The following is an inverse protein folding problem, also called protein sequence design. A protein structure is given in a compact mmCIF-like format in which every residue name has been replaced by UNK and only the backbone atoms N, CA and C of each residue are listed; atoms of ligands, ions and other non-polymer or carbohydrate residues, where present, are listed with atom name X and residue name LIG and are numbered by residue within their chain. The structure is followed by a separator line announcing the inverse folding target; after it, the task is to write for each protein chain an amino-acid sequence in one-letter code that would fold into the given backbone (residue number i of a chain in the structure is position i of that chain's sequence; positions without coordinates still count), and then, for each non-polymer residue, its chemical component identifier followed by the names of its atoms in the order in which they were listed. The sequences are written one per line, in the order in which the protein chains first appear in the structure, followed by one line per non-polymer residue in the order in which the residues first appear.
data_IF_955154095659
#
_entry.id   IF_955154095659
#
_cell.length_a   1.000
_cell.length_b   1.000
_cell.length_c   1.000
_cell.angle_alpha   90.00
_cell.angle_beta   90.00
_cell.angle_gamma   90.00
#
_symmetry.space_group_name_H-M   'P 1'
#
loop_
_entity.id
_entity.type
_entity.pdbx_description
1 polymer ?
#
# COMPACT_ATOMS: atom_id res chain seq x y z
N UNK A 1 1.19 11.38 -6.53
CA UNK A 1 0.08 11.44 -7.04
C UNK A 1 -1.10 12.37 -6.66
N UNK A 2 -1.90 13.10 -7.44
CA UNK A 2 -3.17 14.02 -6.58
C UNK A 2 -4.35 13.59 -7.31
N UNK A 3 -5.11 13.62 -6.59
CA UNK A 3 -6.42 13.37 -6.78
C UNK A 3 -7.51 14.34 -7.96
N UNK A 4 -8.62 14.37 -8.66
CA UNK A 4 -9.25 15.31 -9.03
C UNK A 4 -10.44 15.37 -8.41
N UNK A 5 -11.67 16.42 -8.56
CA UNK A 5 -13.06 16.28 -8.12
C UNK A 5 -13.23 15.56 -6.82
N UNK A 6 -12.29 15.99 -5.80
CA UNK A 6 -12.12 15.14 -4.46
C UNK A 6 -13.37 16.36 -3.78
N UNK A 7 -14.09 15.49 -2.65
CA UNK A 7 -14.88 16.23 -1.52
C UNK A 7 -14.59 15.09 -0.22
N UNK A 8 -14.89 15.86 0.71
CA UNK A 8 -14.98 15.12 2.06
C UNK A 8 -15.83 15.39 3.18
N UNK A 9 -16.32 14.15 3.25
CA UNK A 9 -17.93 13.85 3.85
C UNK A 9 -17.43 13.30 5.61
N UNK A 10 -18.99 12.61 6.19
CA UNK A 10 -18.46 12.05 7.11
C UNK A 10 -18.78 10.56 7.02
N UNK A 11 -17.83 9.58 7.26
CA UNK A 11 -18.10 7.92 7.20
C UNK A 11 -19.55 7.82 8.12
N UNK A 12 -20.24 7.50 7.35
CA UNK A 12 -21.67 6.61 8.05
C UNK A 12 -21.63 5.36 8.76
N UNK A 13 -21.20 4.22 7.98
CA UNK A 13 -21.20 3.41 7.89
C UNK A 13 -20.30 2.53 6.76
N UNK A 14 -20.00 1.32 6.94
CA UNK A 14 -19.75 0.45 5.65
C UNK A 14 -20.56 -0.62 5.67
N UNK A 15 -21.41 -0.94 4.38
CA UNK A 15 -22.49 -1.59 3.92
C UNK A 15 -21.96 -3.12 3.42
N UNK A 16 -21.02 -2.79 2.48
CA UNK A 16 -20.43 -4.13 1.83
C UNK A 16 -18.96 -3.90 2.10
N UNK A 17 -18.77 -5.10 1.24
CA UNK A 17 -16.92 -5.40 1.35
C UNK A 17 -16.80 -4.25 0.26
N UNK A 18 -17.19 -3.29 -0.47
CA UNK A 18 -16.89 -2.80 -1.75
C UNK A 18 -18.08 -1.72 -1.58
N UNK A 19 -18.53 -0.94 -0.62
CA UNK A 19 -19.45 0.31 -0.28
C UNK A 19 -19.30 0.55 1.19
N UNK A 20 -19.39 1.75 1.09
CA UNK A 20 -19.85 2.86 2.28
C UNK A 20 -20.70 3.68 1.79
N UNK A 21 -21.44 4.24 2.98
CA UNK A 21 -22.19 5.87 3.11
C UNK A 21 -21.19 6.48 3.71
N UNK A 22 -21.27 7.59 2.94
CA UNK A 22 -20.53 8.73 3.57
C UNK A 22 -21.98 10.10 3.35
N UNK A 23 -21.66 10.87 4.21
CA UNK A 23 -22.74 12.06 4.47
C UNK A 23 -21.80 13.37 3.56
N UNK A 24 -22.36 13.35 2.23
CA UNK A 24 -21.68 14.66 1.31
C UNK A 24 -22.89 15.77 1.41
N UNK A 25 -22.05 16.66 1.90
CA UNK A 25 -23.19 18.27 2.19
C UNK A 25 -24.53 17.75 2.83
N UNK A 26 -24.94 16.72 3.51
CA UNK A 26 -25.64 16.40 4.69
C UNK A 26 -26.83 15.49 3.86
N UNK A 27 -25.94 14.87 2.70
CA UNK A 27 -26.78 13.60 1.99
C UNK A 27 -25.71 12.08 2.04
N UNK A 28 -26.34 11.31 2.62
CA UNK A 28 -26.12 9.80 2.77
C UNK A 28 -25.93 9.46 1.20
N UNK A 29 -24.39 9.43 0.59
CA UNK A 29 -23.99 8.95 -0.86
C UNK A 29 -23.78 7.71 -0.70
N UNK A 30 -23.94 6.86 -1.42
CA UNK A 30 -23.03 5.52 -1.37
C UNK A 30 -22.07 5.87 -2.25
N UNK A 31 -21.26 5.24 -1.57
CA UNK A 31 -19.41 5.19 -2.13
C UNK A 31 -18.62 3.88 -2.27
N UNK A 32 -17.83 3.92 -3.43
CA UNK A 32 -17.53 2.23 -3.93
C UNK A 32 -16.23 2.52 -3.17
N UNK A 33 -15.30 1.33 -2.41
CA UNK A 33 -14.53 1.25 -1.83
C UNK A 33 -13.61 -0.26 -2.86
N UNK A 34 -12.37 0.29 -3.09
CA UNK A 34 -11.91 -0.95 -4.08
C UNK A 34 -10.74 -1.45 -2.74
N UNK A 35 -11.07 -1.16 -1.67
CA UNK A 35 -9.86 -2.17 -1.00
C UNK A 35 -10.97 -3.19 0.10
N UNK A 36 -10.65 -4.20 -0.16
CA UNK A 36 -11.44 -5.56 0.44
C UNK A 36 -10.96 -5.59 2.17
N UNK A 37 -9.99 -4.64 2.39
CA UNK A 37 -9.16 -5.30 3.78
C UNK A 37 -10.27 -4.92 4.89
N UNK A 38 -9.54 -5.85 6.36
CA UNK A 38 -10.72 -5.42 7.56
C UNK A 38 -11.12 -4.25 7.66
N UNK A 39 -10.18 -3.33 7.17
CA UNK A 39 -10.43 -2.00 7.75
C UNK A 39 -11.16 -1.90 9.20
N UNK A 40 -11.31 -2.24 9.90
CA UNK A 40 -12.23 -2.01 10.90
C UNK A 40 -11.68 -0.86 11.66
N UNK A 41 -10.63 -0.74 12.22
CA UNK A 41 -9.98 0.12 12.60
C UNK A 41 -9.75 1.69 11.98
N UNK A 42 -10.01 2.02 10.71
CA UNK A 42 -9.92 2.61 9.36
C UNK A 42 -11.82 3.14 9.29
N UNK A 43 -12.55 2.42 9.31
CA UNK A 43 -13.79 2.88 8.51
C UNK A 43 -14.71 2.90 10.22
N UNK A 44 -13.98 3.81 11.04
CA UNK A 44 -15.58 4.31 12.04
C UNK A 44 -16.35 5.36 11.57
N UNK A 45 -17.34 5.30 12.34
CA UNK A 45 -18.20 6.28 11.92
C UNK A 45 -18.12 7.23 12.72
N UNK A 46 -18.50 8.28 11.56
CA UNK A 46 -18.16 9.77 12.10
C UNK A 46 -16.98 10.18 11.40
N UNK A 47 -16.24 9.76 11.72
CA UNK A 47 -14.81 9.66 10.35
C UNK A 47 -14.75 10.97 9.43
N UNK A 48 -13.95 11.84 9.16
CA UNK A 48 -13.44 12.09 7.38
C UNK A 48 -12.96 11.10 7.09
N UNK A 49 -14.08 11.16 5.38
CA UNK A 49 -14.04 10.45 4.46
C UNK A 49 -14.02 11.23 3.03
N UNK A 50 -12.38 11.40 2.76
CA UNK A 50 -12.27 11.86 1.49
C UNK A 50 -12.81 10.88 -0.05
N UNK A 51 -13.47 11.76 -0.65
CA UNK A 51 -14.18 10.92 -2.16
C UNK A 51 -13.85 11.47 -3.69
N UNK A 52 -13.71 10.85 -4.63
CA UNK A 52 -13.73 11.62 -5.89
C UNK A 52 -14.64 11.09 -6.51
N UNK A 53 -15.57 12.04 -7.55
CA UNK A 53 -16.43 11.88 -8.00
C UNK A 53 -15.86 11.57 -9.07
N UNK A 54 -16.92 10.06 -9.72
CA UNK A 54 -16.06 9.67 -10.77
C UNK A 54 -17.57 9.67 -11.90
N UNK A 55 -17.07 10.70 -12.95
CA UNK A 55 -17.89 10.89 -13.87
C UNK A 55 -18.53 9.97 -14.96
N UNK A 56 -18.69 8.85 -14.81
CA UNK A 56 -19.20 7.70 -15.56
C UNK A 56 -20.52 7.08 -15.00
N UNK A 57 -21.61 7.27 -16.02
CA UNK A 57 -23.44 7.45 -15.98
C UNK A 57 -23.30 6.17 -15.62
N UNK A 58 -22.49 5.01 -15.69
CA UNK A 58 -22.95 3.37 -16.00
C UNK A 58 -22.56 2.80 -14.67
N UNK A 59 -21.89 3.60 -13.79
CA UNK A 59 -21.48 3.42 -12.47
C UNK A 59 -22.96 2.84 -11.32
N UNK A 60 -22.87 2.59 -10.77
CA UNK A 60 -24.12 2.01 -10.18
C UNK A 60 -23.76 3.07 -8.51
N UNK A 61 -22.23 4.05 -8.17
CA UNK A 61 -21.88 4.64 -7.24
C UNK A 61 -21.00 5.41 -8.27
N UNK A 62 -21.19 6.63 -8.18
CA UNK A 62 -20.41 7.81 -8.43
C UNK A 62 -19.52 8.24 -7.78
N UNK A 63 -19.17 7.67 -6.90
CA UNK A 63 -17.73 8.34 -5.55
C UNK A 63 -17.17 7.01 -5.72
N UNK A 64 -15.64 7.18 -5.48
CA UNK A 64 -14.58 6.36 -4.97
C UNK A 64 -14.23 6.99 -4.32
N UNK A 65 -13.97 5.91 -2.11
CA UNK A 65 -13.48 6.22 -1.48
C UNK A 65 -11.92 6.28 -1.61
N UNK A 66 -11.37 7.42 -1.02
CA UNK A 66 -9.87 7.76 -1.41
C UNK A 66 -9.23 7.21 -0.10
N UNK A 67 -9.58 8.05 0.90
CA UNK A 67 -9.00 7.84 1.92
C UNK A 67 -9.75 8.81 3.29
N UNK A 68 -9.25 8.15 4.82
CA UNK A 68 -10.07 7.93 5.68
C UNK A 68 -9.22 8.54 6.88
N UNK A 69 -9.68 9.68 7.29
CA UNK A 69 -8.61 10.31 8.69
C UNK A 69 -9.14 9.75 9.91
N UNK A 70 -8.14 9.54 10.55
CA UNK A 70 -8.41 8.45 12.02
C UNK A 70 -7.30 9.78 12.80
N UNK A 71 -7.08 10.01 13.95
CA UNK A 71 -6.57 10.59 15.19
C UNK A 71 -5.43 11.99 14.07
N UNK A 72 -6.37 12.52 13.48
CA UNK A 72 -5.75 13.82 12.61
C UNK A 72 -4.83 12.90 11.44
N UNK A 73 -4.83 11.87 10.84
CA UNK A 73 -3.65 10.94 10.28
C UNK A 73 -4.81 11.06 8.74
N UNK A 74 -4.72 11.67 7.74
CA UNK A 74 -5.25 10.91 6.49
C UNK A 74 -4.57 9.35 5.93
N UNK A 75 -5.15 8.18 6.27
CA UNK A 75 -4.98 6.83 5.54
C UNK A 75 -5.74 6.81 4.64
N UNK A 76 -4.63 7.00 3.31
CA UNK A 76 -5.48 6.10 2.27
C UNK A 76 -5.40 4.96 1.71
N UNK A 77 -6.88 4.94 1.51
CA UNK A 77 -7.64 3.18 1.44
C UNK A 77 -7.42 3.04 0.18
N UNK A 78 -7.15 3.48 -0.84
CA UNK A 78 -7.18 3.36 -2.39
C UNK A 78 -5.97 2.18 -3.30
N UNK A 79 -6.34 1.34 -3.40
CA UNK A 79 -5.56 0.00 -3.49
C UNK A 79 -4.96 -0.07 -4.79
N UNK A 80 -5.00 0.72 -5.56
CA UNK A 80 -4.23 1.34 -6.78
C UNK A 80 -3.10 2.13 -6.43
N UNK A 81 -3.48 2.97 -5.20
CA UNK A 81 -2.18 4.28 -5.06
C UNK A 81 -0.57 3.67 -4.55
N UNK A 82 -0.45 2.97 -4.19
CA UNK A 82 1.11 2.29 -4.02
C UNK A 82 1.68 2.28 -5.40
N UNK A 83 0.73 1.52 -6.05
CA UNK A 83 1.73 0.57 -7.67
C UNK A 83 2.36 2.29 -8.37
N UNK A 84 0.79 3.25 -8.26
CA UNK A 84 1.06 4.55 -8.85
C UNK A 84 1.81 5.65 -8.35
N UNK A 85 2.52 5.56 -6.97
CA UNK A 85 3.17 6.16 -6.42
C UNK A 85 4.59 5.63 -6.56
N UNK A 86 4.55 4.18 -6.47
CA UNK A 86 5.49 3.40 -6.94
C UNK A 86 6.51 3.70 -8.30
N UNK A 87 5.10 3.63 -8.98
CA UNK A 87 5.50 3.61 -10.59
C UNK A 87 6.47 5.18 -10.67
N UNK A 88 5.98 6.10 -10.49
CA UNK A 88 6.02 7.66 -10.52
C UNK A 88 7.19 7.79 -9.73
N UNK A 89 7.85 7.43 -8.99
CA UNK A 89 8.67 7.55 -8.10
C UNK A 89 10.15 6.95 -8.32
N UNK A 90 9.82 5.50 -8.90
CA UNK A 90 11.08 4.74 -9.58
C UNK A 90 11.20 5.57 -10.82
N UNK A 91 10.60 5.86 -11.98
CA UNK A 91 10.67 7.00 -13.17
C UNK A 91 11.54 8.28 -13.00
N UNK A 92 11.07 8.55 -11.35
CA UNK A 92 11.77 9.97 -11.71
C UNK A 92 13.21 9.88 -10.48
N UNK A 93 13.11 8.44 -9.94
CA UNK A 93 14.62 8.17 -9.17
C UNK A 93 14.54 8.86 -7.92
N UNK A 94 13.17 9.21 -7.15
CA UNK A 94 12.54 9.66 -6.00
C UNK A 94 12.68 8.29 -5.09
N UNK A 95 12.12 7.36 -5.84
CA UNK A 95 12.55 5.83 -5.11
C UNK A 95 13.63 5.20 -5.31
N UNK A 96 14.86 5.09 -4.77
CA UNK A 96 16.25 4.51 -5.20
C UNK A 96 16.18 2.94 -4.33
N UNK A 97 16.91 2.26 -5.61
CA UNK A 97 16.87 0.89 -5.46
C UNK A 97 18.04 0.70 -4.96
N UNK A 98 18.73 0.57 -3.84
CA UNK A 98 20.11 0.37 -2.86
C UNK A 98 21.04 -0.93 -4.31
N UNK A 99 21.72 -0.16 -4.87
CA UNK A 99 22.84 -1.11 -5.60
C UNK A 99 22.61 -0.78 -6.91
N UNK A 100 21.60 -0.10 -7.82
CA UNK A 100 21.13 -0.08 -9.03
C UNK A 100 21.21 1.76 -8.95
N UNK A 101 21.94 2.22 -10.25
CA UNK A 101 22.53 3.06 -11.20
C UNK A 101 21.26 3.60 -11.79
N UNK A 102 20.45 5.52 -11.46
CA UNK A 102 19.80 5.52 -12.27
C UNK A 102 20.57 6.12 -13.57
N UNK A 103 19.42 6.86 -14.58
CA UNK A 103 17.66 6.19 -14.52
C UNK A 103 17.54 4.78 -14.84
N UNK A 104 16.25 4.74 -13.90
CA UNK A 104 15.87 3.51 -14.41
C UNK A 104 15.13 3.08 -15.38
N UNK A 105 14.88 2.11 -16.28
CA UNK A 105 14.01 1.85 -17.07
C UNK A 105 13.26 0.93 -16.62
N UNK A 106 11.77 1.36 -16.68
CA UNK A 106 10.60 0.67 -15.80
C UNK A 106 9.54 0.20 -16.75
N UNK A 107 9.19 -0.59 -16.41
CA UNK A 107 8.03 -1.53 -17.06
C UNK A 107 7.37 -2.14 -15.85
N UNK A 108 5.77 -1.99 -16.16
CA UNK A 108 4.61 -1.89 -15.33
C UNK A 108 4.34 -3.38 -15.40
N UNK A 109 3.71 -3.98 -14.55
CA UNK A 109 2.92 -4.88 -14.87
C UNK A 109 3.58 -6.52 -15.51
N UNK A 110 4.88 -6.58 -14.72
CA UNK A 110 5.63 -7.65 -16.19
C UNK A 110 5.33 -9.06 -15.76
N UNK A 111 4.94 -10.05 -16.33
CA UNK A 111 4.80 -11.49 -16.03
C UNK A 111 6.30 -12.07 -16.18
N UNK A 112 6.56 -12.88 -15.26
CA UNK A 112 7.80 -13.43 -15.10
C UNK A 112 7.36 -14.68 -14.51
N UNK A 113 7.83 -16.07 -15.09
CA UNK A 113 7.25 -17.01 -14.74
C UNK A 113 5.63 -17.35 -14.93
N UNK A 114 5.17 -17.81 -13.65
CA UNK A 114 3.60 -18.21 -12.89
C UNK A 114 3.31 -16.86 -12.23
N UNK A 115 4.00 -15.66 -12.36
CA UNK A 115 3.65 -14.21 -11.34
C UNK A 115 3.66 -13.33 -12.37
N UNK A 116 2.78 -12.32 -12.23
CA UNK A 116 2.80 -11.28 -12.64
C UNK A 116 3.10 -9.94 -11.21
N UNK A 117 4.39 -9.97 -11.56
CA UNK A 117 5.53 -8.75 -10.76
C UNK A 117 5.01 -6.96 -11.12
N UNK A 118 4.90 -6.09 -9.90
CA UNK A 118 4.65 -5.25 -10.06
C UNK A 118 5.56 -4.13 -10.92
N UNK A 119 6.85 -4.40 -10.79
CA UNK A 119 7.66 -3.37 -11.71
C UNK A 119 8.87 -4.38 -12.10
N UNK A 120 9.39 -4.46 -14.00
CA UNK A 120 10.23 -4.84 -13.97
C UNK A 120 11.18 -3.65 -14.59
N UNK A 121 12.80 -3.88 -14.76
CA UNK A 121 13.61 -2.92 -15.45
C UNK A 121 15.20 -3.13 -15.32
N UNK A 122 15.69 -2.01 -15.71
CA UNK A 122 16.97 -2.07 -16.44
C UNK A 122 17.34 -0.86 -15.34
N UNK A 123 19.00 -1.08 -14.99
CA UNK A 123 19.48 0.21 -14.15
C UNK A 123 20.24 0.38 -15.71
N UNK A 124 20.96 1.98 -15.30
CA UNK A 124 21.55 2.43 -16.09
C UNK A 124 22.90 2.10 -16.96
N UNK A 125 23.43 0.58 -15.99
CA UNK A 125 24.09 0.16 -15.99
C UNK A 125 24.12 -1.20 -16.79
N UNK A 126 22.87 -1.20 -16.88
CA UNK A 126 21.97 -2.20 -17.61
C UNK A 126 22.05 -3.62 -16.53
N UNK A 127 22.24 -3.45 -15.45
CA UNK A 127 21.52 -4.14 -14.38
C UNK A 127 20.36 -4.66 -14.60
N UNK A 128 19.46 -5.63 -14.49
CA UNK A 128 18.15 -6.01 -14.36
C UNK A 128 17.48 -6.42 -13.13
N UNK A 129 16.55 -5.79 -13.00
CA UNK A 129 15.41 -5.77 -11.67
C UNK A 129 14.50 -6.07 -11.57
N UNK A 130 13.65 -6.58 -10.64
CA UNK A 130 12.37 -6.70 -10.22
C UNK A 130 11.91 -5.49 -8.88
N UNK A 131 10.99 -5.56 -9.14
CA UNK A 131 10.15 -4.43 -7.62
C UNK A 131 8.47 -5.29 -7.27
N UNK A 132 8.62 -5.84 -6.70
CA UNK A 132 7.26 -5.71 -6.10
C UNK A 132 6.60 -5.12 -4.85
N UNK A 133 5.68 -4.28 -4.90
CA UNK A 133 4.87 -3.10 -4.15
C UNK A 133 3.83 -3.45 -3.16
N UNK A 134 3.80 -3.57 -2.34
CA UNK A 134 3.09 -3.69 -1.03
C UNK A 134 2.33 -2.38 -0.28
N UNK A 135 0.57 -2.53 -0.45
CA UNK A 135 0.08 -1.20 -0.30
C UNK A 135 0.14 -1.69 1.62
N UNK A 136 0.06 -0.84 2.39
CA UNK A 136 0.13 -0.61 4.19
C UNK A 136 -0.53 0.23 4.36
N UNK A 137 -2.19 -0.31 5.17
CA UNK A 137 -2.85 0.51 5.64
C UNK A 137 -2.89 0.44 7.36
N UNK A 138 -2.44 -0.78 7.76
CA UNK A 138 -2.96 -1.13 9.12
C UNK A 138 -1.59 -0.66 9.93
N UNK A 139 -1.65 -0.05 11.17
CA UNK A 139 -0.96 0.96 12.41
C UNK A 139 -1.84 1.02 13.03
N UNK A 140 -0.42 0.85 14.00
CA UNK A 140 -0.75 1.43 15.94
C UNK A 140 -0.21 2.35 15.95
N UNK A 141 -0.19 3.47 16.35
CA UNK A 141 1.02 4.68 16.81
C UNK A 141 1.83 5.24 15.49
N UNK A 142 2.73 4.95 15.75
CA UNK A 142 3.85 4.95 14.57
C UNK A 142 4.52 3.66 14.07
N UNK A 143 3.39 2.65 14.58
CA UNK A 143 4.36 1.25 13.74
C UNK A 143 3.09 0.70 12.80
N UNK A 144 3.96 -0.06 11.75
CA UNK A 144 3.14 -0.18 10.66
C UNK A 144 2.92 -1.66 10.78
N UNK A 145 2.14 -2.65 10.02
CA UNK A 145 2.26 -3.95 9.79
C UNK A 145 1.91 -4.28 8.59
N UNK A 146 2.21 -4.78 7.60
CA UNK A 146 1.79 -5.96 6.79
C UNK A 146 1.18 -7.91 7.29
N UNK A 147 0.26 -8.32 7.00
CA UNK A 147 -0.95 -7.79 5.98
C UNK A 147 -1.96 -7.69 7.01
N UNK A 148 -3.06 -7.45 6.49
CA UNK A 148 -4.49 -6.44 7.08
C UNK A 148 -5.23 -8.06 7.19
N UNK A 149 -4.86 -9.14 6.60
CA UNK A 149 -5.56 -10.15 6.03
C UNK A 149 -4.39 -11.34 5.81
N UNK A 150 -4.70 -12.61 5.90
CA UNK A 150 -3.88 -13.63 4.85
C UNK A 150 -3.98 -13.55 3.73
N UNK A 151 -2.59 -13.62 3.37
CA UNK A 151 -2.49 -13.53 1.72
C UNK A 151 -1.27 -14.37 0.97
N UNK A 152 -1.96 -15.58 0.61
CA UNK A 152 -1.32 -16.47 -0.27
C UNK A 152 -0.36 -16.06 -1.38
N UNK A 153 -1.20 -14.91 -2.07
CA UNK A 153 -0.68 -13.94 -3.57
C UNK A 153 -0.04 -13.33 -2.67
N UNK A 154 0.60 -12.92 -1.57
CA UNK A 154 1.97 -12.25 -1.31
C UNK A 154 2.78 -13.26 -0.96
N UNK A 155 2.85 -14.25 -0.50
CA UNK A 155 3.97 -15.44 -0.14
C UNK A 155 4.66 -16.20 -1.45
N UNK A 156 3.73 -16.01 -2.55
CA UNK A 156 3.95 -16.62 -3.90
C UNK A 156 4.68 -15.31 -4.33
N UNK A 157 4.75 -14.11 -4.18
CA UNK A 157 5.43 -13.20 -4.97
C UNK A 157 6.62 -13.16 -4.29
N UNK A 158 7.04 -13.13 -2.68
CA UNK A 158 8.15 -13.17 -2.40
C UNK A 158 9.14 -14.44 -2.23
N UNK A 159 8.21 -15.44 -2.82
CA UNK A 159 8.91 -16.27 -3.53
C UNK A 159 9.60 -16.27 -4.90
N UNK A 160 8.68 -15.62 -5.70
CA UNK A 160 8.97 -15.46 -7.34
C UNK A 160 10.35 -14.44 -7.24
N UNK A 161 10.42 -13.14 -6.34
CA UNK A 161 11.50 -12.55 -6.08
C UNK A 161 12.56 -13.55 -5.59
N UNK A 162 12.77 -14.55 -4.75
CA UNK A 162 14.03 -14.98 -4.26
C UNK A 162 14.38 -15.98 -6.03
N UNK A 163 13.47 -16.82 -6.28
CA UNK A 163 13.88 -17.05 -7.52
C UNK A 163 14.58 -16.21 -8.81
N UNK A 164 13.78 -15.28 -9.06
CA UNK A 164 14.64 -13.49 -9.66
C UNK A 164 15.84 -13.09 -9.29
N UNK A 165 16.15 -13.20 -7.96
CA UNK A 165 17.35 -13.02 -7.21
C UNK A 165 18.52 -14.10 -7.35
N UNK A 166 18.11 -15.63 -7.44
CA UNK A 166 18.99 -16.27 -7.86
C UNK A 166 19.64 -16.45 -9.07
N UNK A 167 18.62 -15.71 -10.45
CA UNK A 167 19.26 -15.50 -11.51
C UNK A 167 19.60 -14.35 -12.24
N UNK A 168 19.90 -13.63 -11.16
CA UNK A 168 21.01 -12.45 -11.19
C UNK A 168 20.40 -11.50 -11.31
N UNK A 169 18.90 -11.55 -11.45
CA UNK A 169 18.00 -10.04 -11.21
C UNK A 169 17.94 -9.19 -9.87
N UNK A 170 18.55 -8.02 -9.74
CA UNK A 170 17.96 -7.60 -8.30
C UNK A 170 16.40 -7.34 -7.67
N UNK A 171 16.27 -8.04 -6.94
CA UNK A 171 14.70 -7.78 -6.54
C UNK A 171 14.54 -7.65 -5.16
N UNK A 172 13.55 -6.14 -5.35
CA UNK A 172 12.99 -5.72 -4.23
C UNK A 172 11.35 -5.71 -4.04
N UNK A 173 11.23 -5.99 -2.48
CA UNK A 173 9.99 -5.92 -1.94
C UNK A 173 10.04 -4.51 -1.38
N UNK A 174 9.07 -3.56 -2.04
CA UNK A 174 8.97 -2.60 -1.38
C UNK A 174 7.24 -2.44 -0.85
N UNK A 175 7.44 -1.64 0.85
CA UNK A 175 6.01 -1.14 1.12
C UNK A 175 5.97 -0.02 1.16
N UNK A 176 4.46 0.12 0.45
CA UNK A 176 4.13 2.07 0.26
C UNK A 176 3.40 1.98 1.55
N UNK A 177 3.67 2.37 3.24
CA UNK A 177 2.51 2.30 4.17
C UNK A 177 1.78 3.90 3.74
N UNK A 178 0.22 3.79 3.67
CA UNK A 178 -0.22 4.93 3.13
C UNK A 178 -0.95 6.53 3.92
N UNK A 179 0.08 5.90 5.09
CA UNK A 179 -0.50 6.70 5.93
C UNK A 179 0.91 7.81 6.41
N UNK A 180 0.86 9.02 6.79
CA UNK A 180 1.92 9.57 7.70
C UNK A 180 2.31 9.39 8.95
N UNK A 181 3.97 9.81 9.43
CA UNK A 181 3.67 9.73 10.47
C UNK A 181 4.01 8.31 11.25
N UNK A 182 4.40 7.35 10.05
CA UNK A 182 5.29 6.23 10.45
C UNK A 182 6.70 5.68 10.84
N UNK A 183 7.66 5.13 11.59
CA UNK A 183 8.50 5.35 11.72
C UNK A 183 9.30 4.17 11.49
N UNK A 184 8.58 2.88 11.63
CA UNK A 184 8.98 1.94 11.70
C UNK A 184 7.81 0.52 11.11
N UNK A 185 8.40 -0.29 10.36
CA UNK A 185 7.22 -1.49 10.07
C UNK A 185 7.55 -3.06 10.09
N UNK A 186 6.70 -3.70 10.92
CA UNK A 186 7.01 -5.06 10.77
C UNK A 186 6.05 -5.68 9.86
N UNK A 187 6.08 -7.17 9.91
CA UNK A 187 4.82 -8.33 9.54
C UNK A 187 4.27 -8.25 10.83
N UNK A 188 2.89 -8.80 10.49
CA UNK A 188 2.23 -8.96 11.33
C UNK A 188 1.62 -10.48 11.96
N UNK A 189 2.75 -10.98 12.46
CA UNK A 189 3.07 -12.46 12.81
C UNK A 189 2.10 -13.08 12.80
N UNK A 190 0.96 -13.22 14.21
CA UNK A 190 -0.20 -13.49 14.42
C UNK A 190 -1.48 -13.88 13.49
N UNK A 191 -1.46 -13.02 12.47
CA UNK A 191 -2.15 -12.71 11.56
C UNK A 191 -2.05 -13.74 10.04
N UNK A 192 -0.53 -14.06 9.87
CA UNK A 192 0.14 -14.01 8.64
C UNK A 192 1.49 -14.86 9.05
N UNK A 193 1.82 -15.96 10.02
CA UNK A 193 2.93 -16.57 10.31
C UNK A 193 3.75 -16.76 9.21
N UNK A 194 3.48 -17.32 7.80
CA UNK A 194 4.24 -17.71 7.23
C UNK A 194 4.79 -16.96 6.26
N UNK A 195 4.12 -15.78 6.48
CA UNK A 195 5.10 -14.37 5.83
C UNK A 195 5.79 -14.13 6.10
N UNK A 196 6.10 -14.11 7.45
CA UNK A 196 8.15 -14.00 8.09
C UNK A 196 8.71 -14.66 7.85
N UNK A 197 8.53 -16.17 7.59
CA UNK A 197 9.46 -16.96 7.32
C UNK A 197 10.08 -17.16 6.20
N UNK A 198 8.89 -16.47 5.23
CA UNK A 198 9.12 -16.28 3.48
C UNK A 198 10.11 -15.16 3.49
N UNK A 199 9.75 -13.77 4.41
CA UNK A 199 10.65 -12.36 4.04
C UNK A 199 11.99 -12.43 4.45
N UNK A 200 12.46 -13.52 5.89
CA UNK A 200 13.78 -13.99 6.37
C UNK A 200 14.44 -14.42 4.96
N UNK A 201 13.64 -15.73 4.90
CA UNK A 201 14.32 -16.33 3.63
C UNK A 201 14.84 -15.61 2.41
N UNK A 202 13.56 -14.48 2.10
CA UNK A 202 13.77 -13.94 1.05
C UNK A 202 15.02 -12.77 1.18
N UNK A 203 15.32 -12.20 2.22
CA UNK A 203 16.57 -11.51 2.42
C UNK A 203 17.56 -12.23 2.86
N UNK A 204 17.73 -13.29 3.40
CA UNK A 204 18.88 -14.27 3.13
C UNK A 204 19.52 -14.71 1.98
N UNK A 205 18.47 -14.60 0.79
CA UNK A 205 18.47 -15.10 -0.46
C UNK A 205 19.29 -14.08 -1.30
N UNK A 206 19.21 -12.45 -0.54
CA UNK A 206 19.65 -11.26 -1.33
C UNK A 206 18.78 -10.34 -1.46
N UNK A 207 17.46 -10.83 -1.53
CA UNK A 207 16.04 -9.74 -2.02
C UNK A 207 16.06 -8.37 -0.79
N UNK A 208 15.91 -7.46 -2.14
CA UNK A 208 16.07 -6.12 -0.74
C UNK A 208 14.56 -5.56 -0.36
N UNK A 209 14.66 -5.40 1.30
CA UNK A 209 13.09 -5.16 1.76
C UNK A 209 13.36 -3.80 1.97
N UNK A 210 12.68 -2.92 1.43
CA UNK A 210 12.34 -1.70 1.17
C UNK A 210 10.64 -0.65 1.90
N UNK A 211 10.75 -0.06 2.91
CA UNK A 211 9.78 0.68 3.66
C UNK A 211 9.56 2.11 3.39
N UNK A 212 8.04 2.63 2.83
CA UNK A 212 8.41 4.38 3.12
C UNK A 212 6.90 4.17 3.55
N UNK A 213 7.08 5.52 4.02
CA UNK A 213 5.52 6.58 4.26
C UNK A 213 5.17 7.29 3.52
N UNK A 214 3.99 7.69 3.70
CA UNK A 214 3.91 8.37 2.37
C UNK A 214 3.22 10.09 3.52
N UNK A 215 3.25 11.10 2.68
CA UNK A 215 2.87 11.92 2.75
C UNK A 215 1.11 12.25 2.09
N UNK A 216 0.47 12.02 3.03
CA UNK A 216 -1.50 11.85 2.80
C UNK A 216 -1.78 13.01 2.94
N UNK A 217 -3.20 13.36 2.08
CA UNK A 217 -3.91 14.27 2.41
C UNK A 217 -5.16 13.60 2.09
N UNK A 218 -6.59 14.57 1.76
CA UNK A 218 -7.42 14.48 1.71
C UNK A 218 -7.25 13.75 0.25
N UNK A 219 -7.13 14.64 -1.19
CA UNK A 219 -6.92 14.03 -2.32
C UNK A 219 -5.31 14.32 -2.97
N UNK A 220 -4.34 13.92 -2.30
CA UNK A 220 -3.01 13.69 -2.37
C UNK A 220 -2.29 12.05 -2.03
N UNK A 221 -1.67 11.99 -2.39
CA UNK A 221 -0.57 10.83 -1.78
C UNK A 221 1.04 10.78 -2.49
N UNK A 222 1.91 11.16 -1.98
CA UNK A 222 3.30 11.06 -2.45
C UNK A 222 4.11 10.47 -1.63
N UNK A 223 5.45 9.56 -2.15
CA UNK A 223 5.99 9.03 -1.28
C UNK A 223 6.84 9.57 -0.15
N UNK A 224 6.61 9.16 1.02
CA UNK A 224 7.35 10.23 2.19
C UNK A 224 9.19 9.36 2.20
N UNK A 225 9.14 9.53 3.25
CA UNK A 225 10.71 8.95 3.81
C UNK A 225 10.49 7.62 4.02
N UNK A 226 11.93 7.11 3.71
CA UNK A 226 12.40 5.75 4.07
C UNK A 226 12.44 5.08 5.99
N UNK A 227 11.56 3.99 5.82
CA UNK A 227 10.89 3.60 7.16
C UNK A 227 11.87 2.85 7.18
N UNK A 228 11.99 2.24 8.86
CA UNK A 228 12.33 1.21 9.13
C UNK A 228 12.04 0.02 8.92
N UNK A 229 12.27 -1.04 8.48
CA UNK A 229 11.59 -2.51 8.22
C UNK A 229 12.78 -3.26 8.84
N UNK A 230 11.59 -4.30 10.07
CA UNK A 230 12.38 -5.45 10.99
C UNK A 230 10.80 -6.19 10.92
N UNK A 231 11.23 -7.45 10.69
CA UNK A 231 9.80 -8.36 10.25
C UNK A 231 10.37 -9.30 11.68
N UNK A 232 10.64 -9.18 12.94
CA UNK A 232 10.78 -9.72 14.03
C UNK A 232 10.23 -8.82 15.11
N UNK A 233 10.02 -7.54 14.97
CA UNK A 233 8.68 -6.52 15.84
C UNK A 233 7.82 -7.05 16.28
N UNK A 234 7.29 -7.44 17.22
CA UNK A 234 5.79 -7.41 17.29
C UNK A 234 4.61 -6.43 17.26
N UNK A 235 3.45 -6.70 16.54
CA UNK A 235 2.37 -6.01 16.37
C UNK A 235 1.22 -6.34 17.23
N UNK A 236 0.61 -5.26 17.73
CA UNK A 236 -0.11 -5.12 18.34
C UNK A 236 -1.24 -4.46 17.71
N UNK A 237 -2.79 -5.07 17.24
CA UNK A 237 -3.84 -4.32 16.98
C UNK A 237 -4.25 -2.73 17.73
N UNK A 238 -4.91 -2.00 17.11
CA UNK A 238 -5.07 -1.06 17.81
C UNK A 238 -6.86 -1.54 18.55
N UNK A 239 -6.67 -1.29 19.88
CA UNK A 239 -8.00 -1.52 20.73
C UNK A 239 -9.26 -0.64 20.45
N UNK A 240 -10.49 -1.18 19.29
CA UNK A 240 -11.29 -0.77 18.87
C UNK A 240 -12.03 0.13 20.00
N UNK A 241 -11.88 -0.37 21.33
CA UNK A 241 -12.77 -0.01 22.42
C UNK A 241 -12.08 1.41 23.12
N UNK A 242 -10.97 2.00 22.24
CA UNK A 242 -10.16 2.76 22.61
C UNK A 242 -10.56 3.91 21.39
N UNK A 243 -11.11 3.78 20.65
CA UNK A 243 -11.39 5.15 19.31
C UNK A 243 -12.90 5.04 19.31
#
# INVERSE_FOLDING_TARGET
MHYQNVSVGKLIRRVSRFTVEVALDGVTTPVHMNNTGRNKEILIPGSLASVRHVANTNRKTHYDLLAVQRQNRWINIDSLAPNHVAKECLETGTLTLPGLTLPYAVHPETTWRDSRLDFAGTAADGQPWFVETKGVTLANGSLAAFPDAPTTRALKHVHTLMMAQAEGYQAFLVFIVQLPDIQEMTIYRDRFPELVTAITNAKQAGVRVLAYDTVTGPDAITLGRKIAFDEQLPFTEIDLASL
#
